data_IF_252274297365
#
_entry.id   IF_252274297365
#
_cell.length_a   1.000
_cell.length_b   1.000
_cell.length_c   1.000
_cell.angle_alpha   90.00
_cell.angle_beta   90.00
_cell.angle_gamma   90.00
#
_symmetry.space_group_name_H-M   'P 1'
#
loop_
_entity.id
_entity.type
_entity.pdbx_description
1 polymer ?
#
# COMPACT_ATOMS: atom_id res chain seq x y z
N UNK A 1 15.78 4.42 -16.32
CA UNK A 1 14.64 3.39 -17.37
C UNK A 1 13.40 3.91 -17.29
N UNK A 2 13.03 4.40 -18.83
CA UNK A 2 11.72 5.28 -18.97
C UNK A 2 10.47 4.03 -19.53
N UNK A 3 9.58 4.58 -18.87
CA UNK A 3 8.55 4.01 -18.67
C UNK A 3 7.31 4.64 -19.05
N UNK A 4 6.11 3.58 -19.99
CA UNK A 4 5.25 4.75 -20.21
C UNK A 4 4.37 5.25 -19.69
N UNK A 5 4.11 5.17 -18.39
CA UNK A 5 3.59 5.66 -17.08
C UNK A 5 4.43 7.14 -17.17
N UNK A 6 5.57 7.00 -16.95
CA UNK A 6 6.30 8.63 -17.29
C UNK A 6 6.15 9.62 -18.41
N UNK A 7 5.46 9.36 -19.77
CA UNK A 7 5.25 9.93 -20.84
C UNK A 7 3.39 9.83 -20.08
N UNK A 8 2.32 9.30 -19.40
CA UNK A 8 1.47 10.23 -18.78
C UNK A 8 1.45 10.89 -17.87
N UNK A 9 2.60 10.89 -17.11
CA UNK A 9 2.88 12.04 -16.19
C UNK A 9 3.02 13.24 -16.68
N UNK A 10 4.35 13.11 -17.51
CA UNK A 10 4.78 14.65 -18.25
C UNK A 10 3.65 15.19 -18.95
N UNK A 11 2.92 14.64 -19.65
CA UNK A 11 1.27 15.29 -20.58
C UNK A 11 0.92 15.28 -19.37
N UNK A 12 0.38 14.59 -18.13
CA UNK A 12 -0.61 15.40 -16.98
C UNK A 12 -0.25 16.42 -15.86
N UNK A 13 1.24 16.56 -16.69
CA UNK A 13 2.10 18.08 -16.02
C UNK A 13 2.79 19.06 -16.43
N UNK A 14 1.98 19.36 -18.14
CA UNK A 14 2.12 20.01 -19.15
C UNK A 14 3.28 19.93 -19.33
N UNK A 15 4.33 18.60 -19.47
CA UNK A 15 5.53 19.07 -19.77
C UNK A 15 6.30 17.81 -20.47
N UNK A 16 6.39 17.80 -22.08
CA UNK A 16 6.51 16.74 -22.63
C UNK A 16 8.04 16.88 -23.51
N UNK A 17 8.88 16.49 -22.86
CA UNK A 17 10.48 16.61 -23.72
C UNK A 17 10.60 16.08 -24.42
N UNK A 18 11.42 16.30 -25.62
CA UNK A 18 11.43 15.64 -27.04
C UNK A 18 12.26 14.49 -26.67
N UNK A 19 13.05 13.92 -25.82
CA UNK A 19 13.26 12.72 -25.51
C UNK A 19 12.10 11.75 -25.47
N UNK A 20 11.32 12.23 -24.97
CA UNK A 20 10.22 10.87 -24.10
C UNK A 20 9.29 10.76 -26.00
N UNK A 21 9.42 11.37 -27.13
CA UNK A 21 9.29 10.89 -28.23
C UNK A 21 9.91 9.57 -28.64
N UNK A 22 10.96 9.28 -28.24
CA UNK A 22 11.68 7.62 -28.46
C UNK A 22 11.29 6.63 -28.24
N UNK A 23 10.17 6.15 -28.45
CA UNK A 23 8.96 5.17 -27.77
C UNK A 23 10.31 3.92 -27.51
N UNK A 24 11.47 3.65 -28.29
CA UNK A 24 12.53 2.83 -28.02
C UNK A 24 13.09 2.99 -26.37
N UNK A 25 13.27 4.36 -26.23
CA UNK A 25 13.64 4.48 -24.82
C UNK A 25 12.96 3.07 -23.93
N UNK A 26 10.96 2.93 -24.37
CA UNK A 26 10.45 2.90 -23.10
C UNK A 26 10.45 1.03 -23.26
N UNK A 27 10.51 0.80 -22.10
CA UNK A 27 10.17 -0.67 -21.49
C UNK A 27 8.96 -0.93 -20.82
N UNK A 28 8.52 -1.96 -21.20
CA UNK A 28 7.01 -2.70 -20.73
C UNK A 28 7.19 -2.92 -19.13
N UNK A 29 8.34 -3.58 -19.05
CA UNK A 29 8.76 -3.84 -17.47
C UNK A 29 8.86 -3.06 -16.60
N UNK A 30 9.68 -1.63 -16.62
CA UNK A 30 9.29 -1.28 -15.57
C UNK A 30 7.96 -0.19 -15.50
N UNK A 31 7.07 -0.39 -16.15
CA UNK A 31 5.35 0.07 -16.65
C UNK A 31 4.61 -1.10 -15.42
N UNK A 32 4.87 -2.57 -15.71
CA UNK A 32 3.81 -3.02 -14.99
C UNK A 32 4.44 -3.12 -13.36
N UNK A 33 5.59 -3.01 -13.24
CA UNK A 33 6.01 -3.02 -12.00
C UNK A 33 5.53 -1.49 -10.88
N UNK A 34 5.55 -0.64 -12.01
CA UNK A 34 4.28 0.55 -11.34
C UNK A 34 3.22 0.18 -10.97
N UNK A 35 2.82 -0.47 -12.33
CA UNK A 35 1.13 -1.34 -12.00
C UNK A 35 0.79 -1.93 -10.76
N UNK A 36 2.10 -2.89 -10.76
CA UNK A 36 1.48 -3.62 -9.61
C UNK A 36 2.02 -3.12 -8.15
N UNK A 37 2.71 -2.20 -8.04
CA UNK A 37 3.39 -1.33 -6.83
C UNK A 37 1.51 -0.36 -6.56
N UNK A 38 1.01 0.19 -7.96
CA UNK A 38 0.15 0.52 -7.35
C UNK A 38 -1.35 0.34 -6.89
N UNK A 39 -1.35 -0.90 -7.15
CA UNK A 39 -2.13 -1.70 -6.90
C UNK A 39 -2.34 -2.53 -5.68
N UNK A 40 -0.64 -2.50 -5.34
CA UNK A 40 -0.46 -3.33 -3.76
C UNK A 40 -1.02 -2.00 -3.08
N UNK A 41 -1.18 -0.62 -3.01
CA UNK A 41 -1.61 0.16 -2.61
C UNK A 41 -3.33 0.40 -1.99
N UNK A 42 -3.92 -0.67 -2.73
CA UNK A 42 -5.60 -0.54 -2.28
C UNK A 42 -5.19 -1.45 -0.43
N UNK A 43 -6.15 -1.15 -0.08
CA UNK A 43 -5.96 -1.78 1.42
C UNK A 43 -6.13 -2.93 1.16
N UNK A 44 -5.77 -3.88 2.67
CA UNK A 44 -5.24 -5.13 2.90
C UNK A 44 -6.47 -6.13 2.93
N UNK A 45 -7.82 -5.53 2.49
CA UNK A 45 -9.11 -6.61 2.10
C UNK A 45 -9.59 -6.43 1.14
N UNK A 46 -9.08 -5.25 0.21
CA UNK A 46 -9.77 -4.88 -1.24
C UNK A 46 -9.65 -5.99 -1.91
N UNK A 47 -10.04 -6.81 -2.71
CA UNK A 47 -10.09 -7.37 -3.97
C UNK A 47 -10.32 -6.79 -5.31
N UNK A 48 -10.19 -5.07 -4.98
CA UNK A 48 -10.19 -4.10 -6.57
C UNK A 48 -9.23 -4.19 -7.12
N UNK A 49 -9.08 -4.79 -8.69
CA UNK A 49 -7.94 -5.09 -9.47
C UNK A 49 -7.55 -3.99 -10.54
N UNK A 50 -9.20 -2.99 -10.58
CA UNK A 50 -9.00 -2.45 -11.47
C UNK A 50 -9.15 -1.02 -10.81
N UNK A 51 -8.53 0.12 -11.92
CA UNK A 51 -8.72 1.36 -11.20
C UNK A 51 -8.67 2.51 -12.47
N UNK A 52 -9.29 3.63 -12.67
CA UNK A 52 -9.53 4.45 -13.84
C UNK A 52 -7.79 5.31 -13.44
N UNK A 53 -7.69 5.88 -14.96
CA UNK A 53 -6.23 6.46 -15.19
C UNK A 53 -6.17 7.56 -13.53
N UNK A 54 -7.04 8.59 -13.46
CA UNK A 54 -6.97 9.15 -12.35
C UNK A 54 -7.08 8.89 -11.18
N UNK A 55 -7.28 7.48 -10.41
CA UNK A 55 -7.05 6.88 -9.44
C UNK A 55 -5.69 6.53 -9.70
N UNK A 56 -5.06 5.59 -10.64
CA UNK A 56 -3.97 5.50 -10.89
C UNK A 56 -2.68 6.54 -10.94
N UNK A 57 -3.20 7.91 -11.26
CA UNK A 57 -1.88 9.08 -10.77
C UNK A 57 -2.00 9.03 -9.35
N UNK A 58 -3.40 9.47 -8.70
CA UNK A 58 -3.44 9.51 -7.77
C UNK A 58 -2.48 8.68 -6.49
N UNK A 59 -2.28 7.24 -6.79
CA UNK A 59 -1.70 6.32 -6.07
C UNK A 59 -0.31 6.93 -6.10
N UNK A 60 0.09 6.50 -7.90
CA UNK A 60 1.55 6.90 -7.87
C UNK A 60 2.41 7.66 -7.49
N UNK A 61 1.52 9.40 -7.51
CA UNK A 61 2.53 10.30 -6.34
C UNK A 61 2.60 10.28 -4.98
N UNK A 62 2.00 9.23 -4.78
CA UNK A 62 2.37 7.90 -3.23
C UNK A 62 3.60 6.78 -3.50
N UNK A 63 3.99 6.33 -4.41
CA UNK A 63 4.67 5.40 -4.29
C UNK A 63 6.67 6.17 -3.96
N UNK A 64 6.70 7.63 -4.80
CA UNK A 64 8.20 7.59 -4.12
C UNK A 64 8.18 8.30 -2.52
N UNK A 65 7.11 8.18 -1.94
CA UNK A 65 7.01 8.70 -0.90
C UNK A 65 7.67 7.59 0.41
N UNK A 66 6.63 6.53 -0.14
CA UNK A 66 7.02 5.11 0.60
C UNK A 66 8.50 4.70 -0.13
N UNK A 67 8.81 4.45 -1.00
CA UNK A 67 10.25 4.25 -0.96
C UNK A 67 10.88 5.15 -0.47
N UNK A 68 11.37 6.46 -0.22
CA UNK A 68 11.85 7.19 0.77
C UNK A 68 11.77 6.70 1.80
N UNK A 69 10.29 6.56 2.50
CA UNK A 69 10.47 5.85 3.64
C UNK A 69 11.06 4.62 4.03
N UNK A 70 10.80 3.60 3.30
CA UNK A 70 11.99 2.44 2.96
C UNK A 70 13.27 2.84 3.26
N UNK A 71 14.00 3.43 2.57
CA UNK A 71 14.94 3.83 2.37
C UNK A 71 15.88 4.41 3.19
N UNK A 72 15.13 5.74 4.47
CA UNK A 72 15.52 6.29 5.66
C UNK A 72 15.49 4.97 6.41
N UNK A 73 14.49 4.13 6.93
CA UNK A 73 14.52 2.77 7.28
C UNK A 73 15.47 1.79 7.52
N UNK A 74 16.39 1.60 6.21
CA UNK A 74 17.53 0.83 5.87
C UNK A 74 18.69 0.90 6.24
N UNK A 75 18.68 2.68 5.81
CA UNK A 75 19.96 3.51 6.42
C UNK A 75 20.13 3.73 7.75
N UNK A 76 19.56 2.90 8.67
CA UNK A 76 20.20 2.49 10.17
C UNK A 76 20.71 3.92 11.24
N UNK A 77 20.55 4.78 10.57
CA UNK A 77 20.36 6.16 11.76
C UNK A 77 19.42 6.50 12.29
N UNK A 78 19.73 5.99 13.56
CA UNK A 78 19.22 6.05 14.56
C UNK A 78 18.10 7.22 15.02
N UNK A 79 18.67 8.55 14.30
CA UNK A 79 18.45 9.63 14.18
C UNK A 79 17.18 9.91 13.76
N UNK A 80 17.05 9.45 12.65
CA UNK A 80 15.86 9.84 11.63
C UNK A 80 14.82 8.26 11.61
N UNK A 81 14.45 7.52 12.91
CA UNK A 81 13.85 6.96 12.94
C UNK A 81 11.94 7.03 13.04
N UNK A 82 11.80 7.13 11.90
CA UNK A 82 10.00 7.01 12.04
C UNK A 82 9.41 6.48 12.76
N UNK A 83 8.30 6.63 13.74
CA UNK A 83 7.58 6.50 14.96
C UNK A 83 6.07 6.35 14.30
N UNK A 84 5.43 5.72 14.21
CA UNK A 84 4.04 5.65 14.28
C UNK A 84 3.56 5.63 15.52
N UNK A 85 2.61 6.56 15.48
CA UNK A 85 1.68 6.85 16.57
C UNK A 85 1.29 5.02 17.10
N UNK A 86 1.58 4.79 17.88
CA UNK A 86 0.89 3.31 19.10
C UNK A 86 -0.76 4.12 19.04
N UNK A 87 -1.53 3.42 18.53
CA UNK A 87 -3.05 3.48 18.89
C UNK A 87 -2.91 2.01 19.95
N UNK A 88 -3.24 2.74 21.10
CA UNK A 88 -3.89 2.08 22.59
C UNK A 88 -4.91 1.53 22.06
N UNK A 89 -5.00 0.20 21.58
CA UNK A 89 -6.28 -0.24 21.55
C UNK A 89 -6.26 -0.90 23.10
N UNK A 90 -7.47 -0.19 23.89
CA UNK A 90 -7.56 -0.55 25.39
C UNK A 90 -7.76 -2.06 25.12
N UNK A 91 -6.85 -2.92 25.28
CA UNK A 91 -7.23 -4.20 25.72
C UNK A 91 -7.23 -3.92 27.27
N UNK A 92 -8.60 -4.19 27.77
CA UNK A 92 -8.89 -4.49 28.92
C UNK A 92 -8.26 -5.51 29.43
N UNK A 93 -6.77 -5.40 30.12
CA UNK A 93 -6.36 -6.33 31.04
C UNK A 93 -6.95 -6.32 32.02
N UNK A 94 -8.30 -7.47 31.91
CA UNK A 94 -8.76 -7.76 33.34
C UNK A 94 -7.86 -9.02 33.81
N UNK A 95 -7.16 -8.77 34.46
CA UNK A 95 -6.20 -9.72 35.21
C UNK A 95 -7.15 -11.36 35.84
N UNK A 96 -6.91 -12.48 34.68
CA UNK A 96 -7.37 -13.48 34.81
C UNK A 96 -6.44 -14.33 35.92
N UNK A 97 -7.42 -13.94 37.29
CA UNK A 97 -7.05 -15.26 38.64
C UNK A 97 -7.96 -16.46 37.89
N UNK A 98 -7.43 -17.33 37.61
CA UNK A 98 -8.21 -18.85 38.12
C UNK A 98 -8.35 -19.95 37.27
N UNK A 99 -7.63 -20.91 37.80
CA UNK A 99 -7.64 -22.66 37.56
C UNK A 99 -8.65 -23.23 36.36
N UNK A 100 -7.70 -23.93 35.64
CA UNK A 100 -8.12 -25.65 35.40
C UNK A 100 -9.05 -25.81 35.53
N UNK A 101 -9.56 -26.30 34.13
CA UNK A 101 -10.58 -27.78 34.11
C UNK A 101 -12.16 -27.18 33.90
N UNK A 102 -12.51 -27.71 33.01
CA UNK A 102 -13.75 -28.42 32.40
C UNK A 102 -14.50 -28.17 30.79
N UNK A 103 -14.33 -28.81 29.89
CA UNK A 103 -15.69 -29.13 28.86
C UNK A 103 -16.65 -28.63 28.72
N UNK A 104 -16.90 -27.90 27.64
CA UNK A 104 -17.97 -28.45 26.40
C UNK A 104 -18.59 -27.67 25.58
N UNK A 105 -19.71 -27.95 24.21
CA UNK A 105 -18.79 -27.80 22.89
C UNK A 105 -19.72 -26.59 22.19
N UNK A 106 -19.97 -26.11 20.55
CA UNK A 106 -19.33 -25.32 20.38
C UNK A 106 -20.79 -24.60 19.61
N UNK A 107 -20.92 -23.13 19.84
CA UNK A 107 -22.35 -22.47 18.96
C UNK A 107 -22.18 -22.14 17.57
N UNK A 108 -23.02 -22.51 16.85
CA UNK A 108 -23.54 -22.39 15.69
C UNK A 108 -24.01 -21.28 15.50
N UNK A 109 -23.95 -20.93 13.99
CA UNK A 109 -24.29 -19.71 13.22
C UNK A 109 -25.66 -19.70 13.13
N UNK A 110 -26.71 -19.63 13.93
CA UNK A 110 -28.01 -19.18 13.36
C UNK A 110 -28.97 -18.37 14.33
N UNK A 111 -29.20 -17.14 14.48
CA UNK A 111 -30.28 -16.43 14.90
C UNK A 111 -29.57 -14.72 14.52
N UNK A 112 -29.66 -14.96 13.02
CA UNK A 112 -29.76 -13.30 12.39
C UNK A 112 -30.86 -13.45 11.75
N UNK A 113 -32.28 -13.96 12.41
CA UNK A 113 -33.42 -13.04 11.24
C UNK A 113 -34.40 -12.29 12.51
N UNK A 114 -34.78 -11.18 12.96
CA UNK A 114 -36.29 -10.58 13.05
C UNK A 114 -36.04 -9.63 12.35
#
# INVERSE_FOLDING_TARGET
>A
MHCFTSIIILVSSGYLPVYALNVHLFSSQPCEATFRSARSLNGAFSSITNFSVFEFMSKIEKIPILNKIKSTEESSDATYSIKFPIHHKNRRDEPFTATSTQNSPPITITDIEK
#
